data_IF_223567310962
#
_entry.id   IF_223567310962
#
_cell.length_a   1.000
_cell.length_b   1.000
_cell.length_c   1.000
_cell.angle_alpha   90.00
_cell.angle_beta   90.00
_cell.angle_gamma   90.00
#
_symmetry.space_group_name_H-M   'P 1'
#
loop_
_entity.id
_entity.type
_entity.pdbx_description
1 polymer ?
#
# COMPACT_ATOMS: atom_id res chain seq x y z
N UNK A 1 18.10 -51.37 13.32
CA UNK A 1 19.33 -49.97 12.09
C UNK A 1 18.27 -49.73 11.26
N UNK A 2 17.48 -50.33 10.44
CA UNK A 2 16.67 -49.31 9.18
C UNK A 2 16.03 -48.61 9.71
N UNK A 3 15.13 -49.14 11.08
CA UNK A 3 13.95 -48.08 11.51
C UNK A 3 15.04 -46.85 12.87
N UNK A 4 16.06 -47.07 12.91
CA UNK A 4 16.39 -45.83 13.33
C UNK A 4 17.16 -44.65 12.35
N UNK A 5 17.73 -45.36 11.01
CA UNK A 5 17.57 -43.83 10.45
C UNK A 5 16.42 -43.73 9.76
N UNK A 6 15.43 -44.16 9.44
CA UNK A 6 13.75 -43.61 9.42
C UNK A 6 13.39 -42.40 10.24
N UNK A 7 13.86 -42.40 11.75
CA UNK A 7 13.89 -41.44 12.70
C UNK A 7 14.47 -40.31 12.21
N UNK A 8 16.09 -40.32 12.34
CA UNK A 8 17.12 -39.68 12.28
C UNK A 8 16.46 -38.74 10.77
N UNK A 9 15.69 -39.01 9.81
CA UNK A 9 15.21 -38.40 8.47
C UNK A 9 14.27 -37.73 8.91
N UNK A 10 13.42 -38.00 9.72
CA UNK A 10 12.18 -37.28 10.32
C UNK A 10 12.46 -36.18 10.87
N UNK A 11 13.36 -36.71 12.16
CA UNK A 11 14.03 -35.35 12.71
C UNK A 11 14.78 -34.40 12.37
N UNK A 12 15.73 -34.51 11.62
CA UNK A 12 16.36 -33.69 10.19
C UNK A 12 15.08 -32.80 9.42
N UNK A 13 14.06 -33.80 9.02
CA UNK A 13 13.10 -32.85 8.42
C UNK A 13 12.21 -31.81 9.77
N UNK A 14 12.30 -32.03 10.69
CA UNK A 14 11.93 -30.81 11.67
C UNK A 14 12.28 -29.67 11.61
N UNK A 15 13.53 -30.28 11.58
CA UNK A 15 14.71 -29.08 12.08
C UNK A 15 14.82 -27.56 10.69
N UNK A 16 14.49 -28.16 9.41
CA UNK A 16 14.21 -27.70 8.28
C UNK A 16 13.04 -26.55 8.37
N UNK A 17 12.06 -27.15 8.72
CA UNK A 17 11.04 -26.64 9.16
C UNK A 17 11.02 -24.97 10.14
N UNK A 18 11.67 -25.36 11.40
CA UNK A 18 12.37 -23.96 11.88
C UNK A 18 13.28 -23.14 11.05
N UNK A 19 13.98 -23.24 10.34
CA UNK A 19 14.75 -22.37 9.67
C UNK A 19 13.85 -21.19 8.12
N UNK A 20 12.55 -21.22 8.93
CA UNK A 20 11.50 -20.54 7.98
C UNK A 20 11.91 -18.64 8.82
N UNK A 21 13.17 -18.05 7.75
CA UNK A 21 13.26 -17.03 7.55
C UNK A 21 11.79 -16.27 8.25
N UNK A 22 11.42 -15.34 9.22
CA UNK A 22 10.45 -14.58 9.08
C UNK A 22 9.92 -13.92 8.26
N UNK A 23 9.28 -14.40 7.19
CA UNK A 23 8.92 -13.81 6.07
C UNK A 23 7.55 -13.43 6.30
N UNK A 24 7.33 -12.14 5.80
CA UNK A 24 5.66 -11.42 5.98
C UNK A 24 5.31 -12.17 4.73
N UNK A 25 4.05 -12.49 4.73
CA UNK A 25 2.89 -13.00 2.69
C UNK A 25 2.63 -11.16 2.53
N UNK A 26 2.46 -11.44 1.48
CA UNK A 26 2.35 -9.98 0.82
C UNK A 26 0.62 -10.26 0.27
N UNK A 27 0.36 -10.90 -0.16
CA UNK A 27 -0.93 -11.90 -0.31
C UNK A 27 -2.07 -12.60 0.71
N UNK A 28 -2.67 -11.82 1.78
CA UNK A 28 -3.63 -12.18 2.65
C UNK A 28 -4.77 -11.39 2.95
N UNK A 29 -5.94 -12.13 3.39
CA UNK A 29 -7.37 -12.02 3.71
C UNK A 29 -7.31 -11.02 4.12
N UNK A 30 -8.47 -9.59 3.84
CA UNK A 30 -8.38 -8.62 4.19
C UNK A 30 -7.27 -7.40 4.39
N UNK A 31 -6.30 -7.86 3.44
CA UNK A 31 -5.47 -6.61 3.30
C UNK A 31 -5.81 -5.81 2.53
N UNK A 32 -5.22 -4.37 3.33
CA UNK A 32 -6.05 -3.47 2.70
C UNK A 32 -4.41 -1.95 2.64
N UNK A 33 -5.08 -1.40 0.93
CA UNK A 33 -3.89 -0.30 0.96
C UNK A 33 -4.86 0.93 0.56
N UNK A 34 -4.86 1.97 1.57
CA UNK A 34 -5.51 2.90 1.69
C UNK A 34 -4.23 4.03 0.99
N UNK A 35 -5.01 4.92 0.16
CA UNK A 35 -4.17 5.56 -0.93
C UNK A 35 -4.96 7.49 -0.42
N UNK A 36 -4.32 8.30 0.39
CA UNK A 36 -4.71 9.55 0.08
C UNK A 36 -4.38 10.25 -1.42
N UNK A 37 -5.14 10.72 -2.29
CA UNK A 37 -4.89 11.50 -3.37
C UNK A 37 -5.71 13.28 -3.76
N UNK A 38 -4.70 13.65 -4.55
CA UNK A 38 -5.01 14.93 -4.18
C UNK A 38 -5.33 15.13 -6.14
N UNK A 39 -6.51 15.12 -6.55
CA UNK A 39 -6.92 15.48 -7.93
C UNK A 39 -7.18 17.08 -8.23
N UNK A 40 -6.16 17.45 -9.06
CA UNK A 40 -6.01 18.21 -9.46
C UNK A 40 -6.45 18.61 -11.44
N UNK A 41 -7.66 19.32 -11.22
CA UNK A 41 -7.99 19.79 -12.69
C UNK A 41 -8.42 20.90 -12.97
N UNK A 42 -7.83 21.39 -14.50
CA UNK A 42 -8.53 22.34 -15.00
C UNK A 42 -9.33 22.50 -16.20
N UNK A 43 -10.38 22.96 -16.22
CA UNK A 43 -11.51 23.09 -17.20
C UNK A 43 -11.48 24.79 -17.87
N UNK A 44 -11.09 24.61 -19.56
CA UNK A 44 -12.27 25.66 -19.66
C UNK A 44 -13.10 25.82 -20.24
N UNK A 45 -13.94 27.04 -19.59
CA UNK A 45 -15.33 27.13 -19.87
C UNK A 45 -15.17 28.43 -21.33
N UNK A 46 -15.95 28.09 -21.88
CA UNK A 46 -16.07 29.18 -23.33
C UNK A 46 -16.96 30.20 -22.98
N UNK A 47 -17.51 29.99 -21.88
CA UNK A 47 -18.61 31.30 -21.72
C UNK A 47 -18.31 31.85 -21.06
N UNK A 48 -17.10 31.86 -19.98
CA UNK A 48 -16.13 33.27 -19.57
C UNK A 48 -15.13 33.27 -20.61
N UNK A 49 -14.48 32.61 -20.89
CA UNK A 49 -13.28 32.34 -22.05
C UNK A 49 -12.16 32.63 -20.55
N UNK A 50 -12.33 31.37 -19.47
CA UNK A 50 -11.53 31.50 -19.18
C UNK A 50 -10.72 30.10 -18.13
N UNK A 51 -9.95 29.49 -17.71
CA UNK A 51 -9.62 28.43 -17.35
C UNK A 51 -10.32 28.11 -15.81
N UNK A 52 -10.63 27.28 -15.01
CA UNK A 52 -11.04 27.41 -13.93
C UNK A 52 -10.07 25.99 -13.44
N UNK A 53 -9.78 26.42 -12.39
CA UNK A 53 -9.14 25.11 -11.54
C UNK A 53 -9.95 24.77 -10.54
N UNK A 54 -10.00 23.73 -10.10
CA UNK A 54 -10.34 22.42 -8.85
C UNK A 54 -9.42 21.50 -8.36
N UNK A 55 -9.65 21.30 -7.36
CA UNK A 55 -8.69 20.67 -6.70
C UNK A 55 -9.65 19.77 -5.77
N UNK A 56 -9.57 17.81 -5.79
CA UNK A 56 -10.41 17.49 -5.06
C UNK A 56 -9.37 16.40 -4.25
N UNK A 57 -9.84 16.04 -2.64
CA UNK A 57 -9.00 15.10 -2.40
C UNK A 57 -9.55 13.68 -2.26
N UNK A 58 -9.07 12.68 -2.55
CA UNK A 58 -10.16 11.25 -2.80
C UNK A 58 -9.48 10.27 -1.77
N UNK A 59 -10.27 9.37 -0.84
CA UNK A 59 -9.67 7.86 -0.48
C UNK A 59 -9.84 7.26 -1.41
N UNK A 60 -8.61 6.16 -1.67
CA UNK A 60 -9.07 4.89 -2.47
C UNK A 60 -8.42 3.73 -1.70
N UNK A 61 -8.93 2.88 -1.52
CA UNK A 61 -8.76 1.58 -0.90
C UNK A 61 -9.22 0.34 -1.96
N UNK A 62 -7.70 -0.58 -1.60
CA UNK A 62 -7.70 -1.65 -2.18
C UNK A 62 -7.93 -2.70 -1.37
N UNK A 63 -8.73 -4.13 -1.28
CA UNK A 63 -8.73 -5.07 -0.23
C UNK A 63 -8.75 -6.05 -1.43
N UNK A 64 -7.88 -6.84 -0.19
CA UNK A 64 -7.85 -8.32 -0.69
C UNK A 64 -8.79 -8.86 -0.23
N UNK A 65 -9.95 -9.92 -0.84
CA UNK A 65 -10.82 -10.63 -0.28
C UNK A 65 -11.48 -11.56 -1.10
N UNK A 66 -11.93 -12.72 -0.18
CA UNK A 66 -12.22 -13.97 -1.15
C UNK A 66 -11.25 -14.57 -1.92
N UNK A 67 -11.45 -16.23 -2.34
CA UNK A 67 -10.52 -17.09 -3.36
C UNK A 67 -11.70 -16.87 -4.43
N UNK A 68 -10.38 -17.21 -5.37
CA UNK A 68 -11.02 -17.54 -6.69
C UNK A 68 -10.08 -18.56 -7.44
N UNK A 69 -10.53 -19.72 -8.58
CA UNK A 69 -9.56 -20.47 -9.49
C UNK A 69 -9.80 -19.71 -10.76
N UNK A 70 -8.64 -19.84 -11.40
CA UNK A 70 -8.26 -19.40 -12.84
C UNK A 70 -6.93 -20.40 -13.48
N UNK A 71 -7.34 -21.15 -14.83
CA UNK A 71 -6.66 -21.99 -14.96
C UNK A 71 -5.89 -23.02 -13.94
N UNK A 72 -6.61 -23.91 -13.28
CA UNK A 72 -6.34 -24.32 -11.92
C UNK A 72 -5.13 -24.28 -10.93
N UNK A 73 -4.91 -22.24 -11.03
CA UNK A 73 -4.17 -21.75 -10.03
C UNK A 73 -5.34 -20.78 -9.14
N UNK A 74 -4.98 -21.26 -7.74
CA UNK A 74 -5.62 -20.40 -6.74
C UNK A 74 -5.25 -18.57 -6.75
N UNK A 75 -6.01 -18.02 -7.03
CA UNK A 75 -6.21 -16.48 -6.53
C UNK A 75 -6.66 -15.82 -5.36
N UNK A 76 -6.75 -15.13 -4.86
CA UNK A 76 -7.13 -14.03 -3.66
C UNK A 76 -7.75 -12.84 -5.08
N UNK A 77 -9.12 -12.28 -4.71
CA UNK A 77 -10.03 -11.29 -5.66
C UNK A 77 -8.93 -9.98 -4.69
N UNK A 78 -8.81 -8.85 -5.31
CA UNK A 78 -8.81 -7.57 -5.13
C UNK A 78 -10.16 -6.62 -5.26
N UNK A 79 -10.44 -5.88 -4.46
CA UNK A 79 -11.85 -4.55 -4.80
C UNK A 79 -11.07 -3.52 -4.43
N UNK A 80 -11.51 -2.67 -5.52
CA UNK A 80 -11.39 -1.49 -5.49
C UNK A 80 -12.50 -0.54 -4.90
N UNK A 81 -12.25 0.07 -3.76
CA UNK A 81 -13.23 1.20 -3.20
C UNK A 81 -13.09 2.33 -3.46
N UNK A 82 -14.07 3.82 -3.33
CA UNK A 82 -12.91 5.36 -3.73
C UNK A 82 -14.04 6.08 -4.55
N UNK A 83 -13.93 7.55 -3.61
CA UNK A 83 -14.19 8.40 -4.39
C UNK A 83 -14.53 8.63 -6.08
N UNK A 84 -13.75 7.47 -6.72
CA UNK A 84 -13.25 7.90 -8.09
C UNK A 84 -14.14 7.01 -8.98
N UNK A 85 -15.24 7.08 -9.06
CA UNK A 85 -16.44 6.03 -9.55
C UNK A 85 -16.64 7.39 -10.90
N UNK A 86 -16.14 7.69 -11.75
CA UNK A 86 -16.07 7.64 -13.26
C UNK A 86 -17.21 5.91 -13.55
N UNK A 87 -16.92 5.33 -13.12
CA UNK A 87 -17.57 3.73 -13.36
C UNK A 87 -18.96 4.00 -12.57
N UNK A 88 -19.39 4.77 -11.96
CA UNK A 88 -20.93 4.40 -11.19
C UNK A 88 -21.14 3.67 -9.97
N UNK A 89 -20.31 2.87 -9.64
CA UNK A 89 -20.17 1.50 -8.73
C UNK A 89 -19.02 1.56 -8.11
N UNK A 90 -19.17 1.62 -6.52
CA UNK A 90 -18.04 1.21 -5.44
C UNK A 90 -18.27 0.24 -4.32
N UNK A 91 -17.79 -0.41 -3.97
CA UNK A 91 -16.65 -1.05 -4.65
C UNK A 91 -16.66 -2.12 -5.91
N UNK A 92 -15.85 -1.60 -6.67
CA UNK A 92 -15.70 -3.04 -7.98
C UNK A 92 -14.63 -3.72 -8.04
N UNK A 93 -14.65 -5.01 -8.91
CA UNK A 93 -13.47 -5.77 -8.76
C UNK A 93 -12.95 -5.51 -9.59
N UNK A 94 -11.14 -5.35 -8.81
CA UNK A 94 -10.45 -4.78 -9.24
C UNK A 94 -9.39 -5.63 -10.37
N UNK A 95 -9.35 -6.69 -9.95
CA UNK A 95 -8.10 -8.10 -10.50
C UNK A 95 -8.37 -9.00 -9.23
N UNK A 96 -7.09 -10.36 -9.38
CA UNK A 96 -6.74 -11.20 -8.81
C UNK A 96 -5.76 -11.14 -8.75
N UNK A 97 -4.80 -11.52 -7.44
CA UNK A 97 -3.72 -11.47 -7.01
C UNK A 97 -3.51 -12.82 -6.70
N UNK A 98 -1.90 -13.39 -6.42
CA UNK A 98 -1.53 -14.50 -5.63
C UNK A 98 -0.03 -14.50 -5.49
N UNK A 99 0.68 -14.88 -4.56
CA UNK A 99 2.00 -15.06 -4.27
C UNK A 99 2.00 -16.72 -3.89
N UNK A 100 3.52 -16.77 -5.01
CA UNK A 100 4.45 -18.37 -4.46
C UNK A 100 5.84 -18.33 -4.58
N UNK A 101 6.08 -18.99 -3.78
CA UNK A 101 7.61 -18.59 -3.76
C UNK A 101 8.18 -17.23 -3.13
N UNK A 102 8.02 -16.32 -2.16
CA UNK A 102 7.85 -15.11 -2.09
C UNK A 102 7.73 -13.82 -3.67
N UNK A 103 7.22 -14.71 -4.57
CA UNK A 103 6.84 -13.41 -5.93
C UNK A 103 5.36 -13.47 -6.06
N UNK A 104 5.17 -11.89 -5.94
CA UNK A 104 3.86 -12.03 -6.24
C UNK A 104 3.13 -11.38 -7.46
N UNK A 105 2.44 -12.05 -7.90
CA UNK A 105 1.78 -11.72 -8.76
C UNK A 105 0.24 -11.62 -8.88
N UNK A 106 -0.02 -10.61 -10.77
CA UNK A 106 -1.64 -10.03 -10.30
C UNK A 106 -2.02 -9.94 -11.85
N UNK A 107 -3.19 -10.68 -11.69
CA UNK A 107 -4.14 -10.19 -12.97
C UNK A 107 -5.00 -9.41 -12.90
N UNK A 108 -5.14 -8.05 -13.76
CA UNK A 108 -6.03 -6.78 -13.55
C UNK A 108 -7.14 -7.28 -14.59
N UNK A 109 -8.21 -7.19 -13.97
CA UNK A 109 -9.72 -7.61 -15.13
C UNK A 109 -10.50 -6.74 -16.16
N UNK A 110 -9.77 -4.83 -16.22
CA UNK A 110 -10.62 -4.16 -16.85
C UNK A 110 -9.27 -4.29 -18.50
N UNK A 111 -10.65 -3.98 -19.13
CA UNK A 111 -9.99 -4.15 -20.63
C UNK A 111 -10.33 -3.01 -20.99
N UNK A 112 -9.00 -2.41 -21.07
CA UNK A 112 -9.07 -1.10 -22.09
C UNK A 112 -8.86 -1.59 -23.27
N UNK A 113 -9.98 -1.18 -24.17
CA UNK A 113 -10.34 -0.89 -25.54
C UNK A 113 -8.79 -0.98 -26.36
N UNK A 114 -7.84 -0.68 -26.13
CA UNK A 114 -6.25 -0.38 -26.53
C UNK A 114 -5.29 -1.44 -26.65
N UNK A 115 -5.88 -2.53 -25.50
CA UNK A 115 -4.84 -3.29 -25.51
C UNK A 115 -5.39 -4.63 -24.79
N UNK A 116 -6.26 -5.65 -25.19
CA UNK A 116 -7.17 -6.93 -24.49
C UNK A 116 -6.73 -7.85 -24.32
N UNK A 117 -5.29 -8.18 -24.67
CA UNK A 117 -4.20 -9.38 -24.40
C UNK A 117 -3.55 -8.87 -23.04
N UNK A 118 -3.37 -7.72 -22.85
CA UNK A 118 -2.47 -7.10 -21.54
C UNK A 118 -2.97 -7.49 -20.21
N UNK A 119 -4.59 -8.13 -20.12
CA UNK A 119 -5.10 -7.95 -19.13
C UNK A 119 -5.64 -9.08 -18.71
N UNK A 120 -5.32 -9.97 -19.31
CA UNK A 120 -5.52 -11.69 -19.73
C UNK A 120 -3.90 -12.13 -18.63
N UNK A 121 -3.10 -11.73 -19.06
CA UNK A 121 -2.07 -12.09 -18.40
C UNK A 121 -1.14 -11.41 -16.88
N UNK A 122 -0.79 -12.73 -16.49
CA UNK A 122 0.24 -12.41 -15.07
C UNK A 122 1.11 -11.45 -14.90
N UNK A 123 1.06 -10.77 -14.42
CA UNK A 123 2.44 -9.82 -13.61
C UNK A 123 3.14 -10.08 -13.01
N UNK A 124 4.50 -9.98 -12.95
CA UNK A 124 4.99 -10.20 -11.32
C UNK A 124 4.96 -8.55 -11.11
N UNK A 125 4.91 -8.15 -9.54
CA UNK A 125 4.92 -7.37 -9.67
C UNK A 125 5.57 -6.96 -7.92
N UNK A 126 5.93 -8.09 -7.59
CA UNK A 126 7.22 -7.88 -6.35
C UNK A 126 7.92 -9.12 -6.58
N UNK A 127 9.69 -9.42 -5.97
CA UNK A 127 10.01 -10.21 -5.88
C UNK A 127 10.77 -10.23 -4.86
N UNK A 128 10.23 -10.52 -3.17
CA UNK A 128 10.80 -10.62 -2.09
C UNK A 128 11.77 -11.78 -1.72
N UNK A 129 12.03 -12.49 -2.74
CA UNK A 129 13.59 -13.38 -2.76
C UNK A 129 14.61 -12.87 -3.85
N UNK A 130 14.11 -11.71 -3.92
CA UNK A 130 15.52 -11.11 -4.83
C UNK A 130 16.68 -10.84 -3.93
N UNK A 131 18.29 -10.92 -4.53
CA UNK A 131 19.19 -10.80 -3.80
C UNK A 131 20.00 -9.46 -4.29
N UNK A 132 20.73 -9.13 -3.28
CA UNK A 132 21.41 -7.60 -3.44
C UNK A 132 22.03 -7.83 -4.70
N UNK A 133 21.98 -6.70 -5.48
CA UNK A 133 22.94 -6.91 -6.94
C UNK A 133 22.06 -7.15 -7.76
N UNK A 134 21.24 -7.92 -7.60
CA UNK A 134 19.97 -8.28 -8.91
C UNK A 134 18.98 -7.05 -8.95
N UNK A 135 18.52 -7.42 -10.25
CA UNK A 135 17.91 -6.30 -10.79
C UNK A 135 16.01 -7.07 -10.77
N UNK A 136 15.34 -6.02 -10.78
CA UNK A 136 14.07 -5.76 -11.24
C UNK A 136 13.91 -5.16 -11.62
N UNK A 137 12.17 -5.72 -12.69
CA UNK A 137 11.99 -5.14 -14.13
C UNK A 137 10.86 -4.38 -13.35
N UNK A 138 10.22 -3.07 -12.98
CA UNK A 138 9.02 -2.30 -13.00
C UNK A 138 8.49 -2.37 -14.06
N UNK A 139 7.50 -2.64 -14.35
CA UNK A 139 6.42 -1.99 -15.38
C UNK A 139 5.65 -0.88 -15.12
N UNK A 140 5.60 0.10 -15.76
CA UNK A 140 5.12 1.47 -14.78
C UNK A 140 4.08 1.90 -15.70
N UNK A 141 3.87 1.70 -16.81
CA UNK A 141 2.92 1.76 -17.62
C UNK A 141 1.37 1.40 -17.90
N UNK A 142 1.76 -0.41 -17.55
CA UNK A 142 1.25 -1.30 -18.88
C UNK A 142 0.80 -1.46 -20.34
N UNK A 143 1.34 -0.49 -20.72
CA UNK A 143 1.37 0.04 -22.62
C UNK A 143 2.96 0.04 -22.33
N UNK A 144 3.63 -1.41 -22.46
CA UNK A 144 5.09 -1.70 -22.97
C UNK A 144 6.21 -1.46 -23.17
N UNK A 145 6.09 0.49 -22.66
CA UNK A 145 6.99 1.07 -23.28
C UNK A 145 8.47 1.72 -22.55
N UNK A 146 8.05 1.78 -21.32
CA UNK A 146 9.07 2.12 -20.16
C UNK A 146 9.21 1.31 -19.13
N UNK A 147 9.91 0.11 -19.35
CA UNK A 147 10.54 -0.94 -18.71
C UNK A 147 11.48 -0.11 -17.69
N UNK A 148 11.17 0.43 -16.63
CA UNK A 148 12.56 0.66 -15.76
C UNK A 148 13.26 -0.48 -14.92
N UNK A 149 14.59 -0.39 -15.29
CA UNK A 149 15.24 -1.50 -14.76
C UNK A 149 15.74 -0.60 -13.37
N UNK A 150 15.29 -1.77 -11.76
CA UNK A 150 15.74 -1.39 -10.23
C UNK A 150 17.39 -2.25 -10.09
N UNK A 151 17.87 -1.53 -9.54
CA UNK A 151 18.52 -2.32 -8.93
C UNK A 151 18.82 -2.71 -7.15
N UNK A 152 18.77 -3.74 -7.07
CA UNK A 152 18.17 -3.86 -5.16
C UNK A 152 19.60 -3.36 -4.67
N UNK A 153 19.95 -2.23 -3.84
CA UNK A 153 21.27 -2.19 -3.31
C UNK A 153 20.87 -2.39 -1.98
N UNK A 154 19.97 -2.35 -1.02
CA UNK A 154 20.29 -2.81 0.34
C UNK A 154 18.74 -3.74 0.59
N UNK A 155 18.98 -4.91 1.58
CA UNK A 155 17.72 -5.08 2.55
C UNK A 155 18.06 -4.95 3.94
N UNK A 156 17.04 -4.14 4.72
CA UNK A 156 17.52 -3.30 5.62
C UNK A 156 16.34 -4.27 6.66
N UNK A 157 16.48 -4.46 8.24
CA UNK A 157 16.01 -4.57 9.28
C UNK A 157 15.25 -3.22 10.02
N UNK A 158 13.68 -3.31 9.95
CA UNK A 158 13.70 -2.03 10.92
C UNK A 158 12.29 -2.61 11.39
N UNK A 159 12.54 -2.65 13.23
CA UNK A 159 11.08 -3.39 13.66
C UNK A 159 10.34 -4.12 13.40
N UNK A 160 11.19 -5.19 13.11
CA UNK A 160 10.62 -6.71 12.66
C UNK A 160 10.91 -6.68 10.88
N UNK A 161 10.64 -5.61 10.57
CA UNK A 161 10.09 -5.24 8.54
C UNK A 161 11.50 -5.18 7.72
N UNK A 162 11.08 -6.36 7.02
CA UNK A 162 12.62 -6.31 5.68
C UNK A 162 12.45 -4.95 4.73
N UNK A 163 13.05 -4.06 4.74
CA UNK A 163 13.01 -2.98 3.50
C UNK A 163 13.91 -3.22 2.51
N UNK A 164 13.38 -3.07 1.50
CA UNK A 164 14.27 -3.39 -0.11
C UNK A 164 14.00 -2.10 -0.20
N UNK A 165 15.48 -1.14 -0.22
CA UNK A 165 15.93 -0.27 -1.31
C UNK A 165 16.53 -0.41 -2.52
N UNK A 166 15.92 0.10 -3.70
CA UNK A 166 16.46 -0.21 -5.23
C UNK A 166 16.63 1.95 -5.36
N UNK A 167 17.91 1.28 -5.98
CA UNK A 167 17.79 2.04 -7.11
C UNK A 167 17.38 2.23 -8.69
N UNK A 168 17.22 3.61 -9.53
CA UNK A 168 16.78 3.03 -10.97
C UNK A 168 17.98 3.94 -11.43
N UNK A 169 17.81 3.60 -13.05
CA UNK A 169 19.13 4.00 -13.69
C UNK A 169 18.30 5.29 -14.37
N UNK A 170 17.49 5.54 -14.00
CA UNK A 170 17.03 7.33 -14.14
C UNK A 170 17.21 7.86 -13.06
N UNK A 171 17.96 8.81 -13.13
CA UNK A 171 18.89 9.71 -12.05
C UNK A 171 17.70 11.02 -11.37
N UNK A 172 16.48 11.06 -12.45
CA UNK A 172 15.52 11.90 -11.73
C UNK A 172 14.43 11.37 -10.85
N UNK A 173 14.61 9.59 -11.12
CA UNK A 173 13.53 9.26 -9.60
C UNK A 173 14.06 8.45 -8.62
N UNK A 174 13.02 9.32 -7.47
CA UNK A 174 13.93 8.57 -6.53
C UNK A 174 14.20 7.62 -5.62
N UNK A 175 15.54 7.01 -5.24
CA UNK A 175 15.34 5.65 -4.65
C UNK A 175 13.85 5.16 -4.19
N UNK A 176 13.58 3.35 -5.08
CA UNK A 176 12.14 2.90 -4.42
C UNK A 176 12.60 2.14 -3.06
N UNK A 177 11.51 2.22 -2.67
CA UNK A 177 11.54 1.66 -1.45
C UNK A 177 10.37 0.26 -1.12
N UNK A 178 10.71 -0.98 -1.17
CA UNK A 178 9.41 -2.02 -0.51
C UNK A 178 9.75 -2.60 0.85
N UNK A 179 8.13 -2.86 1.07
CA UNK A 179 8.62 -3.23 2.80
C UNK A 179 7.75 -4.68 2.24
N UNK A 180 8.71 -5.63 3.23
CA UNK A 180 8.54 -6.91 3.09
C UNK A 180 6.45 -7.31 3.62
N UNK A 181 5.61 -8.12 2.26
CA UNK A 181 4.19 -8.19 2.43
C UNK A 181 3.40 -7.25 2.66
N UNK A 182 4.04 -6.07 2.09
CA UNK A 182 3.05 -4.63 2.06
C UNK A 182 3.24 -4.08 0.36
N UNK A 183 4.73 -4.03 0.06
CA UNK A 183 4.77 -3.38 -0.93
C UNK A 183 5.85 -2.15 -1.05
N UNK A 184 5.94 -1.60 -2.51
CA UNK A 184 6.32 -0.19 -2.41
C UNK A 184 5.24 1.15 -2.46
N UNK A 185 5.60 2.08 -2.88
CA UNK A 185 4.99 3.67 -2.77
C UNK A 185 3.39 3.14 -3.85
N UNK A 186 3.47 2.30 -4.63
CA UNK A 186 2.48 2.03 -5.74
C UNK A 186 1.55 0.76 -5.38
N UNK A 187 1.82 0.25 -4.16
CA UNK A 187 1.06 -0.99 -3.55
C UNK A 187 0.79 -1.47 -4.86
N UNK A 188 -1.02 -1.59 -5.03
CA UNK A 188 -1.35 -2.61 -6.27
C UNK A 188 -1.40 -2.00 -7.10
N UNK A 189 -0.42 -0.83 -7.73
CA UNK A 189 -0.68 -0.41 -9.13
C UNK A 189 -1.83 0.34 -9.21
N UNK A 190 -2.02 1.13 -8.55
CA UNK A 190 -3.05 2.33 -8.33
C UNK A 190 -2.73 3.34 -9.76
N UNK A 191 -1.23 3.60 -9.40
CA UNK A 191 -0.76 4.60 -10.42
C UNK A 191 -0.78 4.24 -11.75
N UNK A 192 -0.31 3.02 -11.80
CA UNK A 192 -0.24 2.20 -13.70
C UNK A 192 -1.33 2.46 -14.45
N UNK A 193 -2.51 3.21 -13.72
CA UNK A 193 -3.63 2.94 -14.22
C UNK A 193 -4.50 4.45 -14.18
N UNK A 194 -3.23 5.33 -13.84
CA UNK A 194 -3.83 7.26 -13.93
C UNK A 194 -2.81 7.95 -14.93
N UNK A 195 -2.19 7.02 -15.94
CA UNK A 195 -2.11 7.72 -17.37
C UNK A 195 -3.19 7.24 -17.96
N UNK A 196 -3.78 8.57 -18.94
CA UNK A 196 -4.60 8.10 -19.28
C UNK A 196 -5.93 8.65 -19.34
N UNK A 197 -6.34 9.47 -18.15
CA UNK A 197 -7.73 10.55 -18.21
C UNK A 197 -7.19 11.74 -19.20
N UNK A 198 -6.25 11.31 -20.21
CA UNK A 198 -5.97 12.06 -21.29
C UNK A 198 -7.27 12.77 -22.34
N UNK A 199 -7.13 13.96 -22.50
CA UNK A 199 -7.96 14.54 -23.39
C UNK A 199 -9.48 15.04 -23.40
N UNK A 200 -10.38 14.74 -22.54
CA UNK A 200 -11.13 15.85 -22.18
C UNK A 200 -11.30 16.46 -20.62
N UNK A 201 -10.36 16.45 -19.73
CA UNK A 201 -10.50 17.09 -18.83
C UNK A 201 -8.94 17.10 -18.01
N UNK A 202 -7.75 18.29 -17.88
CA UNK A 202 -6.84 17.48 -17.63
C UNK A 202 -6.59 17.99 -15.89
N UNK A 203 -7.03 16.34 -15.50
CA UNK A 203 -7.03 16.21 -14.59
C UNK A 203 -5.45 15.38 -13.89
N UNK A 204 -4.97 16.00 -13.00
CA UNK A 204 -3.99 15.93 -12.62
C UNK A 204 -3.95 15.08 -11.30
N UNK A 205 -3.45 14.38 -11.05
CA UNK A 205 -3.20 12.79 -9.79
C UNK A 205 -1.95 12.95 -9.11
N UNK A 206 -2.41 13.30 -7.36
CA UNK A 206 -1.03 13.64 -6.94
C UNK A 206 -1.01 12.51 -5.93
N UNK A 207 -0.70 11.20 -5.37
CA UNK A 207 -0.54 10.57 -4.55
C UNK A 207 0.44 11.24 -3.35
N UNK A 208 -0.38 11.53 -2.07
CA UNK A 208 0.01 12.55 -1.06
C UNK A 208 0.68 11.21 0.08
N UNK A 209 -0.26 10.01 0.28
CA UNK A 209 0.41 9.03 1.15
C UNK A 209 -0.64 7.28 0.74
N UNK A 210 0.39 6.48 1.09
CA UNK A 210 -0.59 5.19 0.97
C UNK A 210 -0.02 4.53 2.11
N UNK A 211 -0.51 3.61 2.91
CA UNK A 211 -0.75 3.03 3.96
C UNK A 211 -1.22 1.71 3.78
N UNK A 212 -0.52 0.83 4.44
CA UNK A 212 -0.66 -1.03 4.25
C UNK A 212 -1.47 -1.03 5.73
N UNK A 213 -2.50 -2.22 6.00
CA UNK A 213 -2.89 -2.11 6.15
C UNK A 213 -3.49 -3.89 7.07
N UNK A 214 -3.04 -4.81 8.11
CA UNK A 214 -3.76 -6.10 8.04
C UNK A 214 -4.54 -6.22 9.30
N UNK A 215 -5.84 -5.83 9.26
CA UNK A 215 -6.67 -5.37 10.55
C UNK A 215 -6.56 -4.09 10.96
N UNK A 216 -6.08 -3.86 12.20
CA UNK A 216 -5.91 -3.12 13.01
C UNK A 216 -4.35 -2.76 12.60
N UNK A 217 -3.54 -3.71 12.33
CA UNK A 217 -2.03 -3.21 12.38
C UNK A 217 -1.53 -2.56 10.86
N UNK A 218 -1.03 -1.53 11.62
CA UNK A 218 -0.17 -0.05 10.12
C UNK A 218 0.91 -1.31 9.73
N UNK A 219 0.95 -1.76 8.41
CA UNK A 219 2.48 -2.52 8.32
C UNK A 219 3.35 -1.23 7.34
N UNK A 220 2.82 -0.18 7.15
CA UNK A 220 3.86 0.68 6.19
C UNK A 220 3.02 1.78 5.96
N UNK A 221 3.52 2.92 5.82
CA UNK A 221 3.00 4.59 5.51
C UNK A 221 3.96 4.81 4.73
N UNK A 222 3.63 5.38 3.11
CA UNK A 222 4.38 6.07 2.51
C UNK A 222 4.06 7.29 2.45
N UNK A 223 5.06 8.37 2.22
CA UNK A 223 4.78 9.79 1.97
C UNK A 223 4.38 10.21 0.50
N UNK A 224 4.30 11.53 0.24
CA UNK A 224 3.88 12.07 -1.10
C UNK A 224 5.11 11.81 -2.05
N UNK A 225 6.31 11.61 -1.49
CA UNK A 225 7.88 11.05 -1.80
C UNK A 225 8.21 10.15 -1.86
N UNK A 226 7.18 8.86 -2.05
CA UNK A 226 7.39 7.70 -2.01
C UNK A 226 8.34 6.88 -0.72
N UNK A 227 8.71 8.34 0.23
CA UNK A 227 9.62 7.48 1.35
C UNK A 227 8.39 7.10 2.62
N UNK A 228 9.29 5.31 2.77
CA UNK A 228 8.55 4.83 4.29
C UNK A 228 8.69 6.14 4.93
N UNK A 229 7.67 6.29 5.86
CA UNK A 229 7.00 7.38 7.02
C UNK A 229 7.48 6.26 8.18
N UNK A 230 8.75 6.29 8.89
CA UNK A 230 8.71 5.54 10.28
C UNK A 230 7.93 6.67 11.23
N UNK A 231 7.09 5.85 11.99
CA UNK A 231 6.41 7.03 13.38
C UNK A 231 5.51 7.98 13.66
N UNK A 232 4.30 7.12 12.84
CA UNK A 232 2.91 7.75 12.94
C UNK A 232 2.07 6.55 12.96
N UNK A 233 3.23 5.99 14.30
CA UNK A 233 1.98 5.83 15.20
C UNK A 233 0.73 6.27 15.35
N UNK A 234 -0.34 6.32 14.84
CA UNK A 234 -1.80 6.60 15.31
C UNK A 234 -1.38 6.69 16.82
N UNK A 235 -1.38 8.02 17.42
CA UNK A 235 -1.42 8.02 18.98
C UNK A 235 -1.89 6.92 19.68
N UNK A 236 -1.82 5.90 19.86
CA UNK A 236 -2.07 4.99 21.03
C UNK A 236 -2.20 5.91 22.58
N UNK A 237 -3.43 6.48 22.32
CA UNK A 237 -3.78 6.71 23.65
C UNK A 237 -4.07 5.81 24.04
N UNK A 238 -3.28 5.41 25.03
CA UNK A 238 -2.40 4.73 26.52
C UNK A 238 -3.44 5.19 27.04
N UNK A 239 -5.02 5.59 27.41
CA UNK A 239 -5.90 5.61 28.51
C UNK A 239 -5.20 4.91 30.00
N UNK A 240 -3.91 5.15 30.12
CA UNK A 240 -3.72 5.18 31.70
C UNK A 240 -4.42 6.55 31.67
N UNK A 241 -5.17 5.90 33.38
CA UNK A 241 -6.16 6.70 33.77
C UNK A 241 -5.50 7.78 34.62
N UNK A 242 -4.19 8.89 33.95
CA UNK A 242 -3.98 9.94 34.51
C UNK A 242 -5.61 11.02 34.72
N UNK A 243 -5.57 10.93 35.95
CA UNK A 243 -6.48 11.93 36.16
C UNK A 243 -6.25 13.09 36.34
N UNK A 244 -5.22 13.45 35.69
CA UNK A 244 -4.91 15.05 35.63
C UNK A 244 -5.67 15.74 35.01
N UNK A 245 -5.90 16.95 35.27
CA UNK A 245 -6.49 17.82 34.35
C UNK A 245 -5.81 19.36 34.00
N UNK A 246 -6.17 19.79 32.19
CA UNK A 246 -4.64 20.48 31.76
C UNK A 246 -6.17 21.41 31.32
N UNK A 247 -6.00 23.13 31.14
CA UNK A 247 -5.82 24.01 30.53
C UNK A 247 -6.12 23.97 29.07
N UNK A 248 -6.72 24.48 27.86
CA UNK A 248 -6.58 24.79 26.67
C UNK A 248 -5.34 24.85 26.10
N UNK A 249 -4.35 25.76 26.74
CA UNK A 249 -2.96 25.62 26.60
C UNK A 249 -2.11 24.82 26.88
N UNK A 250 -2.75 23.73 27.19
CA UNK A 250 -2.10 21.86 27.68
C UNK A 250 -0.83 22.05 29.45
N UNK A 251 -1.14 23.37 30.23
CA UNK A 251 -1.12 23.16 31.31
C UNK A 251 -1.48 22.41 32.43
N UNK A 252 -0.56 21.78 33.37
CA UNK A 252 -1.48 20.97 34.30
C UNK A 252 -2.02 21.56 34.82
N UNK A 253 -3.56 21.99 35.72
CA UNK A 253 -4.23 21.79 36.46
C UNK A 253 -4.28 21.44 37.89
N UNK A 254 -4.16 21.87 39.22
CA UNK A 254 -4.01 21.31 40.40
C UNK A 254 -5.31 20.53 40.88
N UNK A 255 -6.39 21.48 40.40
CA UNK A 255 -7.69 20.63 40.65
C UNK A 255 -8.73 21.28 39.37
N UNK A 256 -9.85 20.52 39.26
CA UNK A 256 -10.96 20.56 38.19
C UNK A 256 -11.38 22.02 38.40
N UNK A 257 -11.48 23.12 37.39
CA UNK A 257 -11.87 24.41 37.22
C UNK A 257 -13.71 24.12 37.60
N UNK A 258 -14.10 25.42 38.55
CA UNK A 258 -15.45 25.75 38.92
C UNK A 258 -16.41 26.15 37.84
N UNK A 259 -15.29 26.66 36.98
CA UNK A 259 -16.18 27.33 35.22
C UNK A 259 -14.80 27.55 34.47
N UNK A 260 -15.78 27.29 32.99
CA UNK A 260 -14.88 27.58 31.93
C UNK A 260 -14.66 26.08 31.34
N UNK A 261 -13.54 26.03 30.72
CA UNK A 261 -13.72 24.79 29.54
C UNK A 261 -12.04 24.65 29.98
N UNK A 262 -11.76 23.12 30.04
CA UNK A 262 -10.71 22.75 30.25
C UNK A 262 -10.53 20.92 29.45
N UNK A 263 -9.45 20.23 29.75
CA UNK A 263 -9.43 18.85 28.99
C UNK A 263 -9.19 17.93 30.29
N UNK A 264 -9.73 16.90 30.74
CA UNK A 264 -9.48 15.71 31.45
C UNK A 264 -9.61 14.53 30.63
N UNK A 265 -8.91 13.30 30.70
CA UNK A 265 -9.12 12.23 30.54
C UNK A 265 -9.25 12.06 28.65
N UNK A 266 -8.40 13.61 28.16
CA UNK A 266 -8.31 13.29 26.48
C UNK A 266 -9.48 14.20 25.93
N UNK A 267 -10.27 14.36 26.91
CA UNK A 267 -11.89 14.87 26.53
C UNK A 267 -11.79 16.70 26.69
N UNK A 268 -12.42 17.39 26.18
CA UNK A 268 -12.56 18.53 26.39
C UNK A 268 -13.82 18.48 27.15
N UNK A 269 -14.28 19.66 28.64
CA UNK A 269 -14.78 19.69 29.72
C UNK A 269 -15.30 21.03 29.87
N UNK A 270 -16.61 21.27 29.53
CA UNK A 270 -17.34 22.94 29.57
C UNK A 270 -18.06 22.90 30.53
N UNK A 271 -17.93 23.53 31.63
CA UNK A 271 -18.96 23.82 33.22
C UNK A 271 -19.17 25.03 33.05
#
# INVERSE_FOLDING_TARGET
MKRLYLLFVLIAFCFQINAQENYRPFVEEGKEWKYYIKASSNHWDDRDRQTHYSTKYINSILTIKGDTIVDDIEYKKVYHDGDHSNFGYSPFFYGIIREENKKVYMRFLFPDTYSPDFFSKEILMYDFGINVGDNFFECYDGYNEYQTTMELLSIEENDGKRIYNFSTTDEEIPTMQWVEGAGGFHGLGLEQRIPELTCIDCTRYTFLSLSCYLGEECLCTFDENGYLVSGIEGVKTDVDKDKSVYDLQGRRLSAEPERGVYIKDGKKIAR
#
